data_IF_542469507022
#
_entry.id   IF_542469507022
#
_cell.length_a   1.000
_cell.length_b   1.000
_cell.length_c   1.000
_cell.angle_alpha   90.00
_cell.angle_beta   90.00
_cell.angle_gamma   90.00
#
_symmetry.space_group_name_H-M   'P 1'
#
loop_
_entity.id
_entity.type
_entity.pdbx_description
1 polymer ?
#
# COMPACT_ATOMS: atom_id res chain seq x y z
N UNK A 1 10.25 21.53 32.71
CA UNK A 1 11.43 22.35 31.42
C UNK A 1 10.24 21.55 30.05
N UNK A 2 9.27 22.19 29.55
CA UNK A 2 9.48 23.32 28.32
C UNK A 2 9.33 22.22 27.09
N UNK A 3 8.07 22.17 26.51
CA UNK A 3 7.65 22.13 25.25
C UNK A 3 5.85 22.25 24.92
N UNK A 4 5.50 23.39 25.35
CA UNK A 4 4.64 24.53 24.96
C UNK A 4 4.90 25.10 24.27
N UNK A 5 4.89 25.45 22.59
CA UNK A 5 4.88 26.07 21.34
C UNK A 5 4.09 25.86 20.96
N UNK A 6 2.94 27.09 20.59
CA UNK A 6 2.02 27.52 19.42
C UNK A 6 1.66 26.32 18.65
N UNK A 7 0.45 25.68 19.20
CA UNK A 7 -0.83 25.06 17.91
C UNK A 7 -2.09 26.37 17.90
N UNK A 8 -1.57 27.36 17.34
CA UNK A 8 -2.16 28.46 16.49
C UNK A 8 -1.99 28.79 15.19
N UNK A 9 -3.04 28.58 14.47
CA UNK A 9 -3.32 28.92 12.90
C UNK A 9 -2.88 27.98 11.92
N UNK A 10 -3.35 27.07 11.31
CA UNK A 10 -4.51 26.47 10.66
C UNK A 10 -5.22 25.54 10.51
N UNK A 11 -6.41 25.41 10.94
CA UNK A 11 -7.18 24.81 11.01
C UNK A 11 -8.17 24.17 10.23
N UNK A 12 -7.42 24.28 8.45
CA UNK A 12 -7.40 23.39 7.25
C UNK A 12 -6.25 23.33 6.90
N UNK A 13 -5.57 23.22 7.56
CA UNK A 13 -3.88 22.29 6.66
C UNK A 13 -3.69 21.55 8.11
N UNK A 14 -4.04 21.50 9.11
CA UNK A 14 -3.51 20.30 10.13
C UNK A 14 -4.68 19.24 9.78
N UNK A 15 -5.61 19.33 9.47
CA UNK A 15 -6.49 18.16 9.47
C UNK A 15 -5.81 16.86 8.47
N UNK A 16 -5.27 17.85 6.45
CA UNK A 16 -4.81 17.12 5.62
C UNK A 16 -3.47 16.45 6.18
N UNK A 17 -2.36 17.04 7.09
CA UNK A 17 -1.31 16.14 7.30
C UNK A 17 -1.36 15.04 8.79
N UNK A 18 -2.21 15.47 9.45
CA UNK A 18 -2.50 14.55 10.33
C UNK A 18 -3.60 13.31 10.17
N UNK A 19 -4.18 13.62 8.92
CA UNK A 19 -4.33 12.41 8.10
C UNK A 19 -3.56 11.22 7.56
N UNK A 20 -2.74 12.11 6.58
CA UNK A 20 -1.67 11.34 5.94
C UNK A 20 -0.37 10.52 6.94
N UNK A 21 -0.23 11.16 8.62
CA UNK A 21 0.44 10.31 9.51
C UNK A 21 -0.13 9.31 9.68
N UNK A 22 -1.22 9.65 10.42
CA UNK A 22 -2.36 8.54 10.25
C UNK A 22 -2.28 7.42 9.05
N UNK A 23 -2.40 7.95 7.98
CA UNK A 23 -2.50 6.88 6.81
C UNK A 23 -1.05 6.28 6.48
N UNK A 24 0.09 6.97 6.67
CA UNK A 24 1.65 6.03 7.10
C UNK A 24 1.03 5.09 7.94
N UNK A 25 1.18 5.25 9.31
CA UNK A 25 0.89 4.47 10.25
C UNK A 25 0.29 3.53 9.91
N UNK A 26 -0.97 3.45 9.75
CA UNK A 26 -1.79 2.29 9.05
C UNK A 26 -1.42 1.51 8.08
N UNK A 27 -0.19 2.61 7.05
CA UNK A 27 0.51 1.35 6.27
C UNK A 27 1.34 0.65 6.82
N UNK A 28 2.34 1.20 8.04
CA UNK A 28 3.45 0.73 8.54
C UNK A 28 2.89 -0.75 9.90
N UNK A 29 1.44 -0.07 10.19
CA UNK A 29 1.04 -1.33 10.70
C UNK A 29 0.09 -2.41 10.10
N UNK A 30 -0.04 -2.14 8.85
CA UNK A 30 -0.82 -3.40 7.67
C UNK A 30 -2.53 -3.34 8.18
N UNK A 31 -2.65 -2.18 8.27
CA UNK A 31 -4.16 -2.16 8.74
C UNK A 31 -5.20 -1.55 7.25
N UNK A 32 -4.61 -2.47 6.12
CA UNK A 32 -4.39 -2.50 4.62
C UNK A 32 -6.65 -1.84 4.70
N UNK A 33 -7.75 -2.25 5.63
CA UNK A 33 -9.02 -1.91 5.63
C UNK A 33 -8.30 -0.22 5.49
N UNK A 34 -8.25 0.21 6.67
CA UNK A 34 -8.81 1.76 6.94
C UNK A 34 -7.97 2.60 5.76
N UNK A 35 -6.36 2.17 5.73
CA UNK A 35 -5.60 2.80 4.09
C UNK A 35 -6.87 2.65 3.32
N UNK A 36 -7.37 1.24 2.29
CA UNK A 36 -8.15 1.57 1.23
C UNK A 36 -9.44 2.44 1.42
N UNK A 37 -10.10 2.90 2.88
CA UNK A 37 -10.81 3.71 3.01
C UNK A 37 -10.79 4.95 3.08
N UNK A 38 -9.33 5.22 3.51
CA UNK A 38 -8.67 6.73 3.11
C UNK A 38 -8.25 6.58 1.91
N UNK A 39 -8.22 6.16 0.63
CA UNK A 39 -7.93 6.04 -0.08
C UNK A 39 -8.72 6.60 -0.94
N UNK A 40 -10.19 6.16 -0.77
CA UNK A 40 -11.61 6.40 -1.65
C UNK A 40 -11.27 8.21 -1.67
N UNK A 41 -11.34 8.53 -0.48
CA UNK A 41 -10.81 10.28 -0.08
C UNK A 41 -9.65 11.32 -0.38
N UNK A 42 -9.00 10.50 -0.76
CA UNK A 42 -7.57 10.77 -1.12
C UNK A 42 -6.65 10.29 -2.39
N UNK A 43 -6.74 11.79 -3.00
CA UNK A 43 -6.49 11.89 -4.66
C UNK A 43 -5.13 11.47 -4.69
N UNK A 44 -4.44 9.98 -4.85
CA UNK A 44 -3.32 9.44 -5.04
C UNK A 44 -2.79 9.77 -6.03
N UNK A 45 -1.26 9.79 -7.09
CA UNK A 45 -1.22 9.68 -8.54
C UNK A 45 -1.40 7.80 -8.46
N UNK A 46 -1.54 7.44 -9.63
CA UNK A 46 -1.84 6.34 -10.30
C UNK A 46 -0.28 5.26 -9.97
N UNK A 47 0.47 5.87 -10.35
CA UNK A 47 1.38 5.07 -9.88
C UNK A 47 2.12 4.80 -8.33
N UNK A 48 1.18 6.13 -7.32
CA UNK A 48 1.45 5.81 -6.00
C UNK A 48 0.60 4.42 -5.25
N UNK A 49 -0.61 4.83 -6.05
CA UNK A 49 -1.75 3.54 -5.65
C UNK A 49 -1.81 2.03 -6.23
N UNK A 50 -0.61 2.18 -7.50
CA UNK A 50 -0.25 0.59 -7.88
C UNK A 50 1.11 0.19 -6.90
N UNK A 51 1.10 0.55 -6.50
CA UNK A 51 2.69 0.47 -5.83
C UNK A 51 2.10 -0.27 -4.22
N UNK A 52 0.76 0.34 -3.73
CA UNK A 52 0.29 0.44 -2.46
C UNK A 52 -0.13 -1.21 -2.55
N UNK A 53 -1.54 -1.05 -3.77
CA UNK A 53 -2.04 -2.05 -3.81
C UNK A 53 -1.45 -3.37 -3.96
N UNK A 54 -0.23 -3.49 -4.90
CA UNK A 54 0.64 -4.48 -4.91
C UNK A 54 1.04 -4.93 -3.87
N UNK A 55 1.15 -3.81 -2.83
CA UNK A 55 1.47 -4.47 -1.87
C UNK A 55 0.45 -4.98 -0.77
N UNK A 56 -0.62 -4.67 -1.07
CA UNK A 56 -1.97 -5.13 -0.29
C UNK A 56 -1.92 -7.12 -0.35
N UNK A 57 -1.95 -7.01 -2.09
CA UNK A 57 -1.88 -8.00 -2.71
C UNK A 57 -1.04 -9.01 -2.16
N UNK A 58 0.12 -8.21 -1.95
CA UNK A 58 1.54 -9.36 -1.69
C UNK A 58 0.74 -9.54 -0.14
N UNK A 59 0.49 -9.50 0.42
CA UNK A 59 0.47 -9.89 1.79
C UNK A 59 -0.70 -10.37 1.99
N UNK A 60 -2.08 -10.74 1.25
CA UNK A 60 -3.29 -11.47 1.12
C UNK A 60 -2.60 -12.37 0.97
N UNK A 61 -1.64 -12.29 -0.30
CA UNK A 61 -1.49 -13.71 -0.56
C UNK A 61 -0.37 -14.58 0.40
N UNK A 62 0.32 -13.81 1.34
CA UNK A 62 1.42 -14.04 2.50
C UNK A 62 0.60 -14.48 3.68
N UNK A 63 -0.81 -13.91 4.33
CA UNK A 63 -2.04 -14.33 4.83
C UNK A 63 -2.86 -15.59 4.21
N UNK A 64 -2.73 -15.98 3.38
CA UNK A 64 -3.25 -17.21 2.40
C UNK A 64 -4.84 -16.56 2.16
N UNK A 65 -4.96 -15.22 2.08
CA UNK A 65 -6.15 -14.70 1.81
C UNK A 65 -6.42 -14.28 0.07
N UNK A 66 -6.27 -15.89 -0.48
CA UNK A 66 -5.93 -15.47 -2.21
C UNK A 66 -7.36 -15.08 -2.75
N UNK A 67 -8.20 -15.15 -2.27
CA UNK A 67 -9.60 -14.68 -2.80
C UNK A 67 -10.09 -13.61 -3.15
N UNK A 68 -9.26 -12.83 -1.62
CA UNK A 68 -9.06 -11.34 -1.65
C UNK A 68 -8.45 -10.86 -2.36
N UNK A 69 -6.97 -11.36 -2.31
CA UNK A 69 -6.05 -10.74 -3.14
C UNK A 69 -6.28 -10.81 -4.75
N UNK A 70 -6.92 -12.36 -5.00
CA UNK A 70 -7.39 -11.93 -6.94
C UNK A 70 -8.32 -10.85 -7.02
N UNK A 71 -9.35 -10.82 -5.84
CA UNK A 71 -10.45 -9.79 -6.04
C UNK A 71 -9.94 -8.49 -6.38
N UNK A 72 -8.56 -7.79 -5.17
CA UNK A 72 -7.93 -6.84 -5.93
C UNK A 72 -7.62 -6.59 -7.04
N UNK A 73 -6.70 -7.48 -7.26
CA UNK A 73 -5.77 -7.75 -8.39
C UNK A 73 -6.74 -7.70 -9.67
N UNK A 74 -7.83 -7.96 -9.72
CA UNK A 74 -8.89 -7.92 -11.21
C UNK A 74 -10.21 -7.25 -10.97
N UNK A 75 -10.13 -6.77 -9.81
CA UNK A 75 -11.76 -5.44 -9.85
C UNK A 75 -10.96 -4.32 -9.54
N UNK A 76 -9.70 -3.78 -9.30
CA UNK A 76 -9.46 -2.41 -8.92
C UNK A 76 -8.75 -1.86 -10.40
N UNK A 77 -9.32 -0.76 -10.60
CA UNK A 77 -8.46 0.02 -11.98
C UNK A 77 -6.83 0.31 -11.73
N UNK A 78 -6.46 0.60 -10.50
CA UNK A 78 -4.80 0.68 -10.18
C UNK A 78 -4.04 -0.74 -11.09
N UNK A 79 -4.32 -1.73 -10.70
CA UNK A 79 -4.13 -3.02 -11.10
C UNK A 79 -4.47 -3.41 -12.81
N UNK A 80 -5.57 -3.19 -13.37
CA UNK A 80 -6.11 -3.16 -14.97
C UNK A 80 -5.36 -1.94 -15.43
N UNK A 81 -4.54 -0.86 -14.44
CA UNK A 81 -3.40 -0.03 -15.18
C UNK A 81 -2.39 -0.43 -15.35
N UNK A 82 -2.27 -1.06 -13.97
CA UNK A 82 -0.60 -1.87 -14.15
C UNK A 82 -0.41 -2.84 -15.05
N UNK A 83 -1.73 -3.42 -15.40
CA UNK A 83 -1.33 -4.69 -16.48
C UNK A 83 -0.96 -3.87 -17.65
N UNK A 84 -1.82 -3.04 -17.94
CA UNK A 84 -1.71 -2.14 -19.49
C UNK A 84 -0.32 -1.60 -19.39
N UNK A 85 0.06 -1.02 -18.26
CA UNK A 85 1.82 0.17 -18.66
C UNK A 85 2.65 -0.70 -17.99
N UNK A 86 2.76 -1.91 -17.21
CA UNK A 86 3.76 -2.96 -16.80
C UNK A 86 3.18 -4.10 -16.91
N UNK A 87 2.88 -4.78 -17.90
CA UNK A 87 2.63 -6.69 -17.65
C UNK A 87 2.90 -7.50 -17.51
N UNK A 88 4.34 -7.67 -17.34
CA UNK A 88 5.61 -8.36 -16.89
C UNK A 88 5.02 -8.45 -14.72
N UNK A 89 4.69 -7.27 -14.84
CA UNK A 89 4.71 -6.89 -12.89
C UNK A 89 3.34 -7.78 -12.30
N UNK A 90 2.46 -7.25 -13.29
CA UNK A 90 1.20 -7.78 -13.03
C UNK A 90 1.01 -9.59 -13.15
N UNK A 91 1.51 -10.27 -14.56
CA UNK A 91 1.83 -11.65 -14.47
C UNK A 91 2.89 -11.88 -13.22
N UNK A 92 3.56 -11.12 -12.92
CA UNK A 92 4.15 -12.07 -11.53
C UNK A 92 3.52 -11.95 -10.27
N UNK A 93 2.78 -10.67 -10.18
CA UNK A 93 1.28 -11.23 -8.88
C UNK A 93 0.36 -12.16 -9.25
N UNK A 94 -0.39 -12.68 -10.71
CA UNK A 94 -0.62 -13.71 -10.88
C UNK A 94 -0.02 -15.25 -10.46
N UNK A 95 1.26 -15.02 -11.23
CA UNK A 95 2.02 -16.31 -10.66
C UNK A 95 2.40 -16.27 -9.10
N UNK A 96 2.25 -15.29 -8.26
CA UNK A 96 2.02 -15.35 -7.08
C UNK A 96 1.32 -16.18 -6.81
N UNK A 97 -0.36 -15.68 -7.02
CA UNK A 97 -1.87 -15.71 -6.56
C UNK A 97 -1.51 -17.62 -6.94
N UNK A 98 -0.89 -18.13 -8.17
CA UNK A 98 -1.48 -19.51 -8.05
C UNK A 98 -0.35 -20.52 -7.59
N UNK A 99 0.63 -20.01 -7.01
CA UNK A 99 1.65 -20.60 -6.20
C UNK A 99 0.93 -21.14 -4.71
N UNK A 100 0.93 -22.43 -4.60
CA UNK A 100 0.81 -23.29 -3.46
C UNK A 100 1.30 -22.40 -1.92
N UNK A 101 2.32 -22.02 -1.88
CA UNK A 101 3.49 -21.19 -1.42
C UNK A 101 3.80 -19.90 -1.42
N UNK A 102 3.90 -19.52 0.04
CA UNK A 102 4.54 -18.10 -0.65
C UNK A 102 6.31 -18.03 -0.25
N UNK A 103 6.60 -17.49 -1.67
CA UNK A 103 8.06 -17.11 -1.14
C UNK A 103 9.08 -15.50 -1.09
N UNK A 104 8.86 -15.16 0.17
CA UNK A 104 9.52 -13.82 0.43
C UNK A 104 10.48 -13.42 -0.66
N UNK A 105 11.23 -14.53 -0.57
CA UNK A 105 12.95 -14.21 -1.40
C UNK A 105 12.50 -13.41 -2.89
N UNK A 106 11.07 -14.06 -3.48
CA UNK A 106 10.65 -14.00 -4.76
C UNK A 106 10.04 -12.28 -5.10
N UNK A 107 9.24 -12.01 -3.83
CA UNK A 107 8.66 -10.71 -4.03
C UNK A 107 9.51 -9.55 -3.24
N UNK A 108 10.26 -9.82 -2.36
CA UNK A 108 11.40 -8.82 -1.41
C UNK A 108 12.85 -9.59 -1.72
N UNK A 109 13.53 -9.38 -2.96
CA UNK A 109 14.30 -9.60 -3.54
C UNK A 109 15.75 -8.80 -2.90
N UNK A 110 16.73 -9.32 -2.60
CA UNK A 110 17.96 -8.68 -2.24
C UNK A 110 17.95 -8.08 -0.79
N UNK A 111 17.32 -8.97 -0.10
CA UNK A 111 17.35 -8.33 1.69
C UNK A 111 16.28 -7.08 1.79
N UNK A 112 15.23 -6.82 0.73
CA UNK A 112 14.00 -6.00 1.06
C UNK A 112 13.15 -7.06 1.93
N UNK A 113 12.86 -6.47 2.88
CA UNK A 113 11.63 -7.17 4.24
C UNK A 113 10.32 -6.16 3.43
N UNK A 114 8.92 -6.37 3.97
CA UNK A 114 7.69 -6.46 4.06
C UNK A 114 8.11 -4.98 5.01
N UNK A 115 8.56 -4.36 5.47
CA UNK A 115 7.97 -3.50 6.25
C UNK A 115 9.34 -2.29 5.81
N UNK A 116 10.79 -2.70 4.90
CA UNK A 116 10.92 -1.90 4.59
C UNK A 116 10.26 -1.38 3.34
N UNK A 117 9.70 -2.24 2.44
CA UNK A 117 8.81 -2.21 1.54
C UNK A 117 7.87 -0.60 1.83
N UNK A 118 6.69 -1.42 2.71
CA UNK A 118 6.08 -0.39 3.45
C UNK A 118 5.96 1.43 3.87
N UNK A 119 7.22 1.38 4.30
CA UNK A 119 7.80 2.28 4.49
C UNK A 119 8.45 2.88 3.05
N UNK A 120 9.10 2.55 1.95
CA UNK A 120 9.23 3.12 0.99
C UNK A 120 8.10 3.51 0.21
N UNK A 121 7.09 2.74 0.38
CA UNK A 121 5.53 3.48 -0.19
C UNK A 121 5.28 4.51 0.28
N UNK A 122 5.41 4.28 2.03
CA UNK A 122 4.71 5.64 3.06
C UNK A 122 5.69 7.10 2.25
N UNK A 123 6.79 6.75 2.41
CA UNK A 123 7.95 7.96 1.74
C UNK A 123 7.76 8.38 0.22
N UNK A 124 6.61 8.05 -0.42
CA UNK A 124 6.26 8.22 -2.25
C UNK A 124 5.06 8.75 -1.54
N UNK A 125 4.26 8.32 -0.92
CA UNK A 125 3.14 9.05 -0.75
C UNK A 125 2.82 10.32 0.10
#
# INVERSE_FOLDING_TARGET
>A
SSLNAIQEETGITLNAISDIDSFIKNIHEGHWDIVLQTLKNLKLSNKSLMELYEQIIIELIEMREIAAARSLLRQTDPMDLLKQILPLRYLKLENLLSKTYFESNEVYPQGMSREKRRRQIASVL
#
